data_IF_391635011915
#
_entry.id   IF_391635011915
#
_cell.length_a   1.000
_cell.length_b   1.000
_cell.length_c   1.000
_cell.angle_alpha   90.00
_cell.angle_beta   90.00
_cell.angle_gamma   90.00
#
_symmetry.space_group_name_H-M   'P 1'
#
loop_
_entity.id
_entity.type
_entity.pdbx_description
1 polymer ?
#
# COMPACT_ATOMS: atom_id res chain seq x y z
N UNK A 1 -4.18 5.33 21.37
CA UNK A 1 -3.15 5.27 20.01
C UNK A 1 -3.86 4.59 18.74
N UNK A 2 -3.38 5.42 17.42
CA UNK A 2 -4.72 5.01 16.98
C UNK A 2 -3.90 3.52 15.98
N UNK A 3 -4.12 2.62 15.89
CA UNK A 3 -3.60 1.13 15.01
C UNK A 3 -2.74 1.83 13.23
N UNK A 4 -1.18 1.47 13.51
CA UNK A 4 -0.51 1.56 12.43
C UNK A 4 -1.10 0.17 11.38
N UNK A 5 -1.03 0.40 9.73
CA UNK A 5 -1.77 -0.59 9.24
C UNK A 5 -0.78 -0.08 7.86
N UNK A 6 -0.29 -1.43 7.38
CA UNK A 6 0.38 -1.44 5.74
C UNK A 6 -0.88 -2.13 5.07
N UNK A 7 -1.09 -1.49 3.79
CA UNK A 7 -2.28 -2.29 2.93
C UNK A 7 -1.00 -3.16 1.93
N UNK A 8 -1.69 -4.65 1.53
CA UNK A 8 -0.79 -5.11 0.69
C UNK A 8 -1.21 -4.67 -0.58
N UNK A 9 -0.33 -4.57 -1.62
CA UNK A 9 -0.49 -4.16 -2.85
C UNK A 9 -2.13 -4.00 -3.89
N UNK A 10 -2.38 -5.30 -3.40
CA UNK A 10 -4.05 -6.07 -3.79
C UNK A 10 -4.97 -5.36 -3.17
N UNK A 11 -4.96 -4.85 -1.91
CA UNK A 11 -5.58 -4.20 -1.09
C UNK A 11 -5.70 -2.33 -1.47
N UNK A 12 -4.73 -2.39 -1.67
CA UNK A 12 -4.67 -0.68 -2.77
C UNK A 12 -5.58 -0.79 -3.97
N UNK A 13 -4.42 -1.82 -4.88
CA UNK A 13 -5.55 -1.85 -5.93
C UNK A 13 -6.69 -2.05 -6.15
N UNK A 14 -7.20 -2.66 -5.08
CA UNK A 14 -9.03 -3.29 -4.99
C UNK A 14 -9.68 -2.00 -4.62
N UNK A 15 -9.23 -1.51 -3.38
CA UNK A 15 -9.54 -0.32 -3.11
C UNK A 15 -9.31 0.86 -4.02
N UNK A 16 -8.87 1.13 -5.05
CA UNK A 16 -8.70 2.00 -6.24
C UNK A 16 -9.65 1.44 -7.27
N UNK A 17 -10.06 -0.07 -7.76
CA UNK A 17 -10.68 -0.10 -8.76
C UNK A 17 -11.97 -0.44 -8.25
N UNK A 18 -12.31 -0.42 -7.06
CA UNK A 18 -13.57 -1.18 -6.77
C UNK A 18 -14.28 -0.88 -5.84
N UNK A 19 -15.51 -0.58 -5.41
CA UNK A 19 -16.27 -0.44 -3.86
C UNK A 19 -16.49 -1.30 -3.31
N UNK A 20 -16.50 -1.83 -1.90
CA UNK A 20 -15.98 -2.68 -1.16
C UNK A 20 -15.11 -2.31 0.07
N UNK A 21 -14.61 -3.67 0.61
CA UNK A 21 -14.09 -3.52 1.62
C UNK A 21 -12.63 -2.99 2.05
N UNK A 22 -11.77 -3.51 0.90
CA UNK A 22 -10.42 -2.81 0.50
C UNK A 22 -10.72 -1.06 0.23
N UNK A 23 -11.63 -0.69 -0.34
CA UNK A 23 -12.19 0.96 -0.49
C UNK A 23 -12.77 1.64 0.83
N UNK A 24 -13.32 0.52 1.57
CA UNK A 24 -13.22 1.28 3.12
C UNK A 24 -11.93 1.63 3.79
N UNK A 25 -10.68 0.49 4.07
CA UNK A 25 -9.89 0.62 4.44
C UNK A 25 -9.13 1.72 4.01
N UNK A 26 -9.41 2.28 2.62
CA UNK A 26 -8.51 3.67 2.29
C UNK A 26 -9.30 4.52 3.07
N UNK A 27 -10.57 4.57 2.92
CA UNK A 27 -11.28 5.70 3.56
C UNK A 27 -11.28 5.52 5.35
N UNK A 28 -10.73 4.29 6.00
CA UNK A 28 -10.42 4.39 7.17
C UNK A 28 -9.28 5.56 7.27
N UNK A 29 -8.23 5.12 6.85
CA UNK A 29 -6.93 5.75 6.23
C UNK A 29 -7.15 7.39 5.97
N UNK A 30 -7.85 7.40 5.02
CA UNK A 30 -7.76 9.16 4.87
C UNK A 30 -8.44 9.97 5.48
N UNK A 31 -9.66 9.08 6.10
CA UNK A 31 -10.23 10.05 7.32
C UNK A 31 -9.71 10.23 8.68
N UNK A 32 -8.69 9.69 8.84
CA UNK A 32 -7.54 9.62 10.12
C UNK A 32 -8.17 8.56 11.10
N UNK A 33 -8.59 7.85 10.64
CA UNK A 33 -9.39 6.79 11.56
C UNK A 33 -8.44 5.53 11.94
N UNK A 34 -7.91 5.28 10.94
CA UNK A 34 -6.21 4.76 11.63
C UNK A 34 -4.90 5.57 10.91
N UNK A 35 -4.13 4.93 11.13
CA UNK A 35 -2.88 5.34 10.25
C UNK A 35 -2.31 4.59 9.63
N UNK A 36 -2.23 4.93 7.86
CA UNK A 36 -1.71 3.84 7.02
C UNK A 36 -0.08 4.08 6.81
N UNK A 37 0.69 3.35 6.23
CA UNK A 37 2.06 3.22 6.05
C UNK A 37 2.18 2.21 4.53
N UNK A 38 3.50 3.07 4.34
CA UNK A 38 3.77 2.04 2.80
C UNK A 38 4.75 2.54 2.24
N UNK A 39 5.49 1.49 1.61
CA UNK A 39 6.78 2.09 1.24
C UNK A 39 7.10 2.02 -0.87
N UNK A 40 8.41 2.97 -1.41
CA UNK A 40 8.84 2.77 -2.54
C UNK A 40 8.21 1.66 -3.19
N UNK A 41 8.59 0.51 -3.01
CA UNK A 41 8.83 -0.66 -3.63
C UNK A 41 7.11 -1.67 -3.77
N UNK A 42 6.41 -0.77 -2.84
CA UNK A 42 4.63 -1.15 -2.87
C UNK A 42 4.14 -0.33 -3.47
N UNK A 43 4.26 0.65 -3.76
CA UNK A 43 3.83 2.26 -4.45
C UNK A 43 4.49 1.73 -5.65
N UNK A 44 5.59 0.70 -6.33
CA UNK A 44 5.69 0.82 -8.06
C UNK A 44 5.73 -0.37 -7.94
N UNK A 45 4.87 -1.71 -6.95
CA UNK A 45 4.40 -2.58 -7.59
C UNK A 45 2.80 -2.42 -7.87
N UNK A 46 2.29 -1.10 -7.35
CA UNK A 46 0.64 -0.77 -7.19
C UNK A 46 0.83 0.06 -8.60
N UNK A 47 1.69 0.71 -9.12
CA UNK A 47 1.89 1.38 -10.49
C UNK A 47 1.68 0.72 -11.63
N UNK A 48 2.64 -0.86 -11.72
CA UNK A 48 2.98 -1.60 -12.51
C UNK A 48 1.39 -2.48 -12.83
N UNK A 49 0.46 -2.72 -11.61
CA UNK A 49 -0.62 -3.12 -11.17
C UNK A 49 -1.96 -2.23 -11.90
N UNK A 50 -1.80 -0.83 -11.65
CA UNK A 50 -2.48 0.04 -12.60
C UNK A 50 -2.51 0.12 -13.98
N UNK A 51 -1.35 -0.07 -14.32
CA UNK A 51 -1.38 0.23 -15.78
C UNK A 51 -1.98 -0.98 -16.19
N UNK A 52 -1.32 -2.24 -15.95
CA UNK A 52 -1.52 -3.39 -16.72
C UNK A 52 -3.29 -3.98 -16.17
N UNK A 53 -3.68 -3.43 -15.05
CA UNK A 53 -4.89 -4.48 -14.84
C UNK A 53 -5.96 -3.41 -15.06
N UNK A 54 -5.99 -1.85 -14.44
CA UNK A 54 -6.49 -1.38 -15.01
C UNK A 54 -6.59 0.14 -16.05
N UNK A 55 -5.84 -0.08 -16.70
CA UNK A 55 -5.47 0.61 -17.95
C UNK A 55 -5.38 2.21 -17.49
N UNK A 56 -4.77 2.31 -16.56
CA UNK A 56 -4.70 3.75 -16.31
C UNK A 56 -3.57 4.46 -16.99
N UNK A 57 -3.62 5.90 -17.39
CA UNK A 57 -2.91 6.27 -18.23
C UNK A 57 -1.88 6.95 -17.27
N UNK A 58 -0.52 7.74 -17.52
CA UNK A 58 0.12 8.11 -17.04
C UNK A 58 -0.44 9.63 -15.92
N UNK A 59 -1.44 9.84 -16.53
CA UNK A 59 -2.07 11.41 -15.78
C UNK A 59 -2.64 10.77 -14.43
N UNK A 60 -3.92 9.44 -14.94
CA UNK A 60 -4.39 8.99 -13.74
C UNK A 60 -3.88 8.10 -12.66
N UNK A 61 -2.20 7.54 -13.18
CA UNK A 61 -1.20 7.08 -12.27
C UNK A 61 -0.69 8.19 -11.54
N UNK A 62 -0.34 9.59 -12.03
CA UNK A 62 -0.25 10.77 -11.20
C UNK A 62 -0.96 11.05 -9.98
N UNK A 63 -1.99 11.22 -10.63
CA UNK A 63 -3.36 11.91 -9.73
C UNK A 63 -3.73 10.84 -8.61
N UNK A 64 -3.36 9.40 -8.52
CA UNK A 64 -3.87 8.49 -7.41
C UNK A 64 -2.49 8.24 -7.01
N UNK A 65 -1.41 8.51 -7.38
CA UNK A 65 -0.39 8.60 -6.57
C UNK A 65 -0.37 9.61 -5.54
N UNK A 66 -1.03 10.74 -5.74
CA UNK A 66 -0.58 12.20 -5.50
C UNK A 66 -2.01 11.97 -4.10
N UNK A 67 -2.87 11.65 -4.73
CA UNK A 67 -4.17 11.13 -3.34
C UNK A 67 -3.76 9.57 -2.13
N UNK A 68 -3.06 9.10 -2.77
CA UNK A 68 -2.55 7.98 -2.27
C UNK A 68 -1.60 8.58 -0.74
N UNK A 69 -0.39 9.40 -0.94
CA UNK A 69 0.54 9.57 -0.39
C UNK A 69 -0.34 10.85 0.50
N UNK A 70 -1.24 11.68 0.31
CA UNK A 70 -2.02 12.90 0.95
C UNK A 70 -2.72 11.87 2.44
N UNK A 71 -2.65 10.77 2.25
CA UNK A 71 -2.92 9.86 3.46
C UNK A 71 -2.23 8.77 4.29
N UNK A 72 -1.57 8.32 3.24
CA UNK A 72 0.16 7.17 3.48
C UNK A 72 1.15 7.35 3.92
N UNK A 73 1.87 6.95 4.86
CA UNK A 73 2.72 7.86 5.35
C UNK A 73 4.06 6.59 4.93
N UNK A 74 5.12 7.05 4.17
CA UNK A 74 6.25 6.56 3.26
C UNK A 74 7.53 5.99 4.21
N UNK A 75 7.28 4.64 4.47
CA UNK A 75 9.07 4.55 5.03
C UNK A 75 10.06 3.61 4.12
N UNK A 76 10.98 3.93 4.43
CA UNK A 76 12.07 3.26 3.63
C UNK A 76 12.62 2.04 4.43
N UNK A 77 12.25 1.07 3.54
CA UNK A 77 12.44 -0.13 3.41
C UNK A 77 14.15 -0.58 3.14
N UNK A 78 14.96 -1.39 3.57
CA UNK A 78 16.15 -2.31 2.90
C UNK A 78 16.44 -3.00 2.26
N UNK A 79 15.18 -3.77 1.85
CA UNK A 79 15.15 -4.95 1.42
C UNK A 79 16.04 -6.11 1.85
N UNK A 80 16.48 -6.07 2.70
CA UNK A 80 17.26 -6.95 3.42
C UNK A 80 16.42 -8.15 4.05
N UNK A 81 14.99 -8.19 4.22
CA UNK A 81 13.98 -9.22 4.91
C UNK A 81 14.02 -10.16 4.11
N UNK A 82 14.12 -11.28 3.93
CA UNK A 82 14.12 -12.94 3.01
C UNK A 82 13.42 -14.08 3.90
N UNK A 83 12.21 -13.67 4.40
CA UNK A 83 11.29 -14.40 5.41
C UNK A 83 10.97 -15.67 4.42
N UNK A 84 9.91 -14.57 3.15
CA UNK A 84 8.68 -15.63 2.67
C UNK A 84 9.81 -16.04 1.57
N UNK A 85 9.45 -16.93 1.49
CA UNK A 85 10.61 -17.81 0.06
C UNK A 85 9.68 -18.47 -1.08
N UNK A 86 7.99 -18.39 -0.48
CA UNK A 86 7.34 -18.90 -1.70
C UNK A 86 6.86 -17.73 -2.42
N UNK A 87 6.84 -16.45 -1.98
CA UNK A 87 6.74 -15.44 -2.59
C UNK A 87 7.75 -14.16 -1.97
N UNK A 88 8.70 -13.94 -2.75
CA UNK A 88 9.78 -12.77 -2.48
C UNK A 88 9.80 -11.39 -2.34
N UNK A 89 8.47 -11.09 -3.15
CA UNK A 89 8.02 -9.95 -3.34
C UNK A 89 6.99 -9.54 -1.95
N UNK A 90 6.22 -10.55 -1.22
CA UNK A 90 5.36 -10.44 0.08
C UNK A 90 6.58 -9.80 1.14
N UNK A 91 8.22 -10.07 1.00
CA UNK A 91 8.82 -9.57 1.78
C UNK A 91 8.72 -8.07 2.51
N UNK A 92 8.20 -7.06 1.37
CA UNK A 92 8.42 -6.00 0.84
C UNK A 92 7.19 -5.27 2.20
N UNK A 93 6.17 -6.13 1.89
CA UNK A 93 4.79 -6.01 2.81
C UNK A 93 5.24 -6.07 4.67
N UNK A 94 5.87 -7.30 4.57
CA UNK A 94 6.42 -7.48 6.01
C UNK A 94 7.59 -6.74 6.33
N UNK A 95 8.61 -6.32 5.57
CA UNK A 95 9.97 -5.53 6.11
C UNK A 95 9.08 -4.06 6.13
N UNK A 96 7.98 -3.25 5.50
CA UNK A 96 6.89 -2.36 5.47
C UNK A 96 6.71 -2.05 6.84
N UNK A 97 6.16 -3.02 7.22
CA UNK A 97 5.21 -3.76 8.24
C UNK A 97 6.31 -3.84 9.87
N UNK A 98 7.24 -4.11 9.76
CA UNK A 98 8.21 -4.01 10.97
C UNK A 98 8.94 -2.73 10.83
N UNK A 99 9.40 -2.19 10.11
CA UNK A 99 10.41 -0.97 9.80
C UNK A 99 9.83 0.56 10.64
N UNK A 100 7.99 0.34 9.54
CA UNK A 100 6.86 1.31 10.09
C UNK A 100 6.19 1.65 11.89
N UNK A 101 6.28 0.19 12.17
CA UNK A 101 5.80 -0.83 13.37
C UNK A 101 4.65 -0.87 13.16
N UNK A 102 4.07 -1.42 12.41
CA UNK A 102 2.46 -1.60 11.93
C UNK A 102 1.92 -2.92 12.92
N UNK A 103 0.94 -2.40 13.24
CA UNK A 103 -0.19 -3.52 13.87
C UNK A 103 -0.89 -4.53 13.23
N UNK A 104 -1.35 -4.20 11.98
CA UNK A 104 -1.70 -4.94 10.77
C UNK A 104 -1.13 -5.16 9.97
N UNK A 105 -1.33 -6.30 9.10
CA UNK A 105 -1.09 -5.96 7.67
C UNK A 105 -2.14 -6.55 7.01
N UNK A 106 -2.98 -5.81 5.89
CA UNK A 106 -4.01 -6.34 5.46
C UNK A 106 -4.22 -6.15 3.87
#
# INVERSE_FOLDING_TARGET
>A
MYPIVVFDTNVLLSGLGWRGSPYRCLELARTGQIKAITCQELLDELLEKLEQKLNFTDSQITDTLSDLLSFLQVVKISNTLNVIITDPDDNMVLECAVVGHANYIV
#
